data_IF_887237309772
#
_entry.id   IF_887237309772
#
_cell.length_a   1.000
_cell.length_b   1.000
_cell.length_c   1.000
_cell.angle_alpha   90.00
_cell.angle_beta   90.00
_cell.angle_gamma   90.00
#
_symmetry.space_group_name_H-M   'P 1'
#
loop_
_entity.id
_entity.type
_entity.pdbx_description
1 polymer ?
#
# COMPACT_ATOMS: atom_id res chain seq x y z
N UNK A 1 -14.21 8.58 -12.04
CA UNK A 1 -12.58 8.95 -12.07
C UNK A 1 -11.93 9.28 -11.01
N UNK A 2 -10.94 8.12 -10.45
CA UNK A 2 -10.48 8.28 -9.13
C UNK A 2 -9.51 9.75 -9.07
N UNK A 3 -9.65 10.26 -7.34
CA UNK A 3 -8.89 12.03 -7.44
C UNK A 3 -7.46 10.97 -7.55
N UNK A 4 -6.39 11.98 -8.35
CA UNK A 4 -4.63 11.55 -7.68
C UNK A 4 -4.42 13.05 -7.65
N UNK A 5 -3.20 12.84 -6.44
CA UNK A 5 -2.41 13.72 -5.95
C UNK A 5 -0.70 13.47 -5.83
N UNK A 6 -0.08 14.85 -6.05
CA UNK A 6 1.20 14.43 -5.88
C UNK A 6 1.46 15.04 -4.36
N UNK A 7 2.01 14.58 -3.78
CA UNK A 7 2.82 15.18 -2.45
C UNK A 7 3.72 16.42 -2.47
N UNK A 8 4.10 17.58 -2.00
CA UNK A 8 4.59 18.55 -2.58
C UNK A 8 6.70 18.03 -2.00
N UNK A 9 7.24 18.63 -3.18
CA UNK A 9 8.74 18.52 -3.65
C UNK A 9 9.55 18.22 -1.72
N UNK A 10 8.95 19.58 -1.48
CA UNK A 10 9.78 19.84 0.17
C UNK A 10 9.24 18.93 1.02
N UNK A 11 7.94 18.38 1.20
CA UNK A 11 7.69 17.68 1.91
C UNK A 11 8.26 16.04 2.09
N UNK A 12 8.45 15.82 0.27
CA UNK A 12 8.91 14.50 0.33
C UNK A 12 10.26 14.43 0.66
N UNK A 13 11.28 16.12 0.38
CA UNK A 13 12.59 16.08 0.51
C UNK A 13 12.67 15.98 2.07
N UNK A 14 12.16 16.39 2.71
CA UNK A 14 12.21 16.51 4.38
C UNK A 14 11.91 15.20 5.33
N UNK A 15 10.76 14.39 4.37
CA UNK A 15 10.86 12.66 5.01
C UNK A 15 12.36 12.34 4.44
N UNK A 16 12.46 12.15 3.28
CA UNK A 16 13.95 11.25 2.69
C UNK A 16 15.03 12.01 3.55
N UNK A 17 15.11 12.63 3.47
CA UNK A 17 16.02 13.75 4.47
C UNK A 17 16.70 13.00 6.32
N UNK A 18 14.98 12.69 6.46
CA UNK A 18 14.93 11.85 7.60
C UNK A 18 15.01 10.47 7.79
N UNK A 19 14.13 10.28 6.86
CA UNK A 19 14.92 8.67 6.49
C UNK A 19 15.84 8.12 6.07
N UNK A 20 17.00 8.65 5.69
CA UNK A 20 17.92 8.64 4.68
C UNK A 20 17.68 8.11 3.79
N UNK A 21 18.93 7.53 2.68
CA UNK A 21 18.12 6.46 1.51
C UNK A 21 18.50 5.03 1.75
N UNK A 22 17.74 4.29 0.66
CA UNK A 22 18.12 2.57 0.50
C UNK A 22 18.91 3.15 0.05
N UNK A 23 19.99 1.48 -0.47
CA UNK A 23 21.37 1.01 -1.22
C UNK A 23 21.08 1.42 -2.76
N UNK A 24 19.60 1.81 -2.95
CA UNK A 24 19.71 2.32 -4.42
C UNK A 24 19.82 4.19 -5.04
N UNK A 25 19.83 4.38 -3.90
CA UNK A 25 20.24 6.35 -4.04
C UNK A 25 18.48 6.48 -3.32
N UNK A 26 17.49 5.61 -3.53
CA UNK A 26 15.70 6.26 -3.26
C UNK A 26 15.66 6.68 -1.40
N UNK A 27 14.67 7.39 -1.47
CA UNK A 27 14.09 7.16 -0.08
C UNK A 27 13.63 6.30 0.57
N UNK A 28 14.10 6.13 2.21
CA UNK A 28 13.26 5.10 2.68
C UNK A 28 12.43 5.35 3.29
N UNK A 29 11.73 6.67 2.67
CA UNK A 29 10.31 7.01 3.11
C UNK A 29 9.78 7.84 2.00
N UNK A 30 8.51 7.64 1.54
CA UNK A 30 7.73 8.78 0.90
C UNK A 30 6.38 9.06 1.15
N UNK A 31 5.73 10.08 0.79
CA UNK A 31 4.37 10.52 1.08
C UNK A 31 3.40 9.99 -0.22
N UNK A 32 2.30 9.61 -0.20
CA UNK A 32 2.03 8.84 -1.11
C UNK A 32 0.15 9.33 -1.00
N UNK A 33 -0.49 9.93 -2.03
CA UNK A 33 -1.99 9.60 -2.25
C UNK A 33 -2.42 8.32 -2.46
N UNK A 34 -3.73 7.79 -1.58
CA UNK A 34 -4.09 6.40 -1.69
C UNK A 34 -4.72 6.53 -3.24
N UNK A 35 -5.29 7.11 -3.60
CA UNK A 35 -5.59 7.73 -4.72
C UNK A 35 -4.89 7.75 -5.77
N UNK A 36 -3.95 7.49 -5.78
CA UNK A 36 -2.73 7.94 -6.76
C UNK A 36 -2.06 6.03 -6.56
N UNK A 37 -2.03 5.72 -5.42
CA UNK A 37 -1.24 4.53 -5.32
C UNK A 37 -1.77 3.60 -5.80
N UNK A 38 -0.98 2.71 -6.70
CA UNK A 38 -1.11 1.13 -7.16
C UNK A 38 -0.65 0.45 -6.66
N UNK A 39 -1.08 -1.01 -6.55
CA UNK A 39 -0.58 -2.36 -5.95
C UNK A 39 -1.17 -3.53 -7.73
N UNK A 40 -0.47 -4.68 -7.53
CA UNK A 40 -0.50 -5.58 -8.26
C UNK A 40 -1.72 -6.88 -7.34
N UNK A 41 -2.71 -6.84 -7.76
CA UNK A 41 -3.84 -7.81 -7.27
C UNK A 41 -4.18 -9.01 -7.83
N UNK A 42 -4.34 -9.94 -8.19
CA UNK A 42 -4.34 -11.40 -8.70
C UNK A 42 -5.74 -11.88 -8.15
N UNK A 43 -6.81 -11.99 -9.02
CA UNK A 43 -8.12 -12.08 -8.53
C UNK A 43 -8.98 -12.80 -9.25
N UNK A 44 -10.37 -13.10 -9.11
CA UNK A 44 -11.72 -12.61 -10.19
C UNK A 44 -12.24 -11.36 -10.67
N UNK A 45 -12.44 -10.81 -11.32
CA UNK A 45 -13.05 -9.58 -11.56
C UNK A 45 -14.32 -9.66 -12.48
N UNK A 46 -15.37 -8.31 -12.14
CA UNK A 46 -16.26 -8.58 -12.30
C UNK A 46 -16.20 -7.08 -13.06
N UNK A 47 -16.14 -6.87 -14.47
CA UNK A 47 -16.52 -5.51 -15.27
C UNK A 47 -17.81 -5.33 -15.27
N UNK A 48 -18.13 -3.99 -14.58
CA UNK A 48 -19.53 -3.39 -15.00
C UNK A 48 -19.92 -2.28 -15.60
N UNK A 49 -20.70 -1.95 -16.44
CA UNK A 49 -21.17 -1.02 -17.14
C UNK A 49 -21.52 -0.17 -16.41
N UNK A 50 -21.61 1.49 -16.64
CA UNK A 50 -22.67 2.23 -16.11
C UNK A 50 -23.53 1.81 -15.83
N UNK A 51 -24.35 1.25 -15.83
CA UNK A 51 -25.82 0.55 -15.24
C UNK A 51 -25.57 -0.50 -14.16
N UNK A 52 -24.40 -1.05 -14.01
CA UNK A 52 -23.81 -1.62 -12.62
C UNK A 52 -23.99 -3.14 -13.27
N UNK A 53 -24.38 -3.73 -14.45
CA UNK A 53 -24.70 -4.94 -15.07
C UNK A 53 -23.00 -5.50 -15.92
N UNK A 54 -22.58 -6.77 -14.89
CA UNK A 54 -21.62 -7.35 -15.75
C UNK A 54 -21.88 -7.53 -17.11
N UNK A 55 -20.10 -6.35 -17.50
CA UNK A 55 -20.05 -7.03 -18.65
C UNK A 55 -18.86 -8.28 -19.14
N UNK A 56 -17.91 -8.49 -18.16
CA UNK A 56 -16.71 -9.48 -18.23
C UNK A 56 -16.46 -9.99 -17.18
N UNK A 57 -16.43 -11.34 -17.20
CA UNK A 57 -15.95 -11.89 -15.71
C UNK A 57 -14.46 -12.66 -16.46
N UNK A 58 -13.27 -11.79 -15.45
CA UNK A 58 -11.96 -12.58 -15.86
C UNK A 58 -10.73 -13.07 -14.74
N UNK A 59 -10.53 -13.61 -14.45
CA UNK A 59 -9.14 -14.43 -13.56
C UNK A 59 -8.01 -13.79 -14.37
N UNK A 60 -7.30 -12.54 -13.74
CA UNK A 60 -6.10 -11.72 -14.17
C UNK A 60 -5.54 -11.08 -13.31
N UNK A 61 -4.05 -10.48 -13.62
CA UNK A 61 -3.26 -9.99 -12.27
C UNK A 61 -3.96 -8.69 -13.06
N UNK A 62 -4.16 -7.32 -12.06
CA UNK A 62 -4.76 -5.90 -12.09
C UNK A 62 -3.70 -5.08 -11.50
N UNK A 63 -3.68 -4.14 -11.76
CA UNK A 63 -3.36 -2.81 -10.66
C UNK A 63 -4.67 -1.89 -10.43
N UNK A 64 -4.59 -2.63 -9.25
CA UNK A 64 -5.77 -1.29 -8.50
C UNK A 64 -5.17 -0.56 -7.01
N UNK A 65 -6.03 0.34 -6.47
CA UNK A 65 -5.43 0.86 -5.47
C UNK A 65 -4.95 -0.04 -4.46
N UNK A 66 -4.25 0.86 -3.71
CA UNK A 66 -3.38 0.29 -2.62
C UNK A 66 -4.18 0.14 -1.64
N UNK A 67 -4.47 1.42 -1.47
CA UNK A 67 -5.33 1.84 0.13
C UNK A 67 -6.59 1.73 -0.27
N UNK A 68 -6.99 1.92 1.09
CA UNK A 68 -8.18 2.24 1.30
C UNK A 68 -8.43 2.85 2.61
N UNK A 69 -9.35 4.17 2.84
CA UNK A 69 -9.81 4.92 1.60
C UNK A 69 -8.63 5.89 0.49
N UNK A 70 -9.41 5.91 -0.83
CA UNK A 70 -8.63 6.14 -1.54
C UNK A 70 -8.25 8.02 -1.46
N UNK A 71 -8.69 8.73 -0.73
CA UNK A 71 -8.99 10.44 -0.49
C UNK A 71 -7.95 10.54 1.13
N UNK A 72 -6.53 9.83 0.91
CA UNK A 72 -6.26 9.84 1.68
C UNK A 72 -4.52 9.97 1.97
N UNK A 73 -3.72 10.94 2.18
CA UNK A 73 -2.56 10.30 2.28
C UNK A 73 -1.69 10.07 3.18
N UNK A 74 -0.92 8.85 2.53
CA UNK A 74 -0.29 7.74 3.58
C UNK A 74 1.48 8.30 3.29
N UNK A 75 1.82 7.72 4.46
CA UNK A 75 3.39 7.34 4.63
C UNK A 75 3.67 5.81 4.30
N UNK A 76 4.65 5.55 3.32
CA UNK A 76 5.40 4.51 2.72
C UNK A 76 6.60 4.69 3.32
N UNK A 77 7.32 3.81 3.81
CA UNK A 77 8.36 2.72 4.06
C UNK A 77 8.95 1.68 3.18
N UNK A 78 10.35 2.10 2.61
CA UNK A 78 10.76 1.28 1.87
C UNK A 78 11.22 -0.27 2.36
N UNK A 79 11.15 -1.65 1.93
CA UNK A 79 10.98 -2.51 2.37
C UNK A 79 12.43 -3.50 1.20
N UNK A 80 13.36 -3.53 2.18
CA UNK A 80 14.31 -4.70 1.19
C UNK A 80 13.94 -5.76 0.05
N UNK A 81 13.88 -6.17 -0.52
CA UNK A 81 13.79 -7.62 -1.10
C UNK A 81 14.08 -8.27 -0.30
N UNK A 82 15.04 -8.88 0.54
CA UNK A 82 15.13 -10.10 1.12
C UNK A 82 13.85 -10.19 2.21
N UNK A 83 13.37 -8.82 2.91
CA UNK A 83 12.23 -9.20 3.72
C UNK A 83 11.28 -9.53 3.12
N UNK A 84 10.99 -9.99 1.78
CA UNK A 84 9.92 -10.57 0.83
C UNK A 84 10.04 -12.46 1.12
N UNK A 85 11.76 -12.78 1.11
CA UNK A 85 12.29 -14.21 1.28
C UNK A 85 12.81 -14.01 -0.49
N UNK A 86 13.33 -15.14 -0.70
CA UNK A 86 14.04 -15.51 -2.13
C UNK A 86 12.62 -15.06 -3.64
N UNK A 87 13.48 -14.81 -5.01
CA UNK A 87 12.13 -14.67 -5.53
C UNK A 87 11.62 -16.28 -5.45
N UNK A 88 12.62 -17.23 -5.62
CA UNK A 88 11.76 -18.69 -5.79
C UNK A 88 10.62 -18.64 -5.10
N UNK A 89 11.01 -18.58 -3.83
CA UNK A 89 9.55 -18.33 -2.51
C UNK A 89 8.53 -17.39 -2.96
N UNK A 90 8.61 -16.01 -3.50
CA UNK A 90 7.95 -14.97 -3.79
C UNK A 90 6.67 -16.44 -4.73
N UNK A 91 7.13 -17.13 -6.13
CA UNK A 91 6.78 -16.84 -7.31
C UNK A 91 5.84 -18.77 -6.46
N UNK A 92 6.42 -19.30 -5.95
CA UNK A 92 6.06 -20.48 -5.10
C UNK A 92 4.60 -20.29 -4.02
N UNK A 93 5.01 -19.42 -3.56
CA UNK A 93 3.68 -19.14 -2.41
C UNK A 93 2.69 -18.31 -2.83
N UNK A 94 3.02 -17.15 -3.78
CA UNK A 94 1.68 -16.32 -4.93
C UNK A 94 1.38 -17.07 -5.78
N UNK A 95 0.96 -18.27 -6.10
CA UNK A 95 -0.17 -18.66 -6.49
C UNK A 95 -1.38 -19.71 -5.95
N UNK A 96 -2.38 -18.38 -6.46
CA UNK A 96 -3.68 -18.97 -6.20
C UNK A 96 -4.18 -20.06 -7.32
N UNK A 97 -5.62 -20.56 -6.98
CA UNK A 97 -6.55 -21.40 -7.86
C UNK A 97 -7.83 -21.18 -7.82
N UNK A 98 -8.30 -20.24 -8.78
CA UNK A 98 -9.55 -19.97 -9.15
C UNK A 98 -10.30 -20.39 -10.51
N UNK A 99 -11.48 -21.60 -9.75
CA UNK A 99 -11.83 -22.14 -11.15
C UNK A 99 -10.98 -22.92 -11.62
N UNK A 100 -10.08 -23.20 -10.91
CA UNK A 100 -8.67 -24.44 -11.79
C UNK A 100 -7.58 -23.98 -12.52
N UNK A 101 -7.75 -22.55 -12.76
CA UNK A 101 -6.57 -21.45 -13.37
C UNK A 101 -5.73 -21.45 -11.81
N UNK A 102 -4.56 -21.42 -11.93
CA UNK A 102 -3.52 -20.71 -11.07
C UNK A 102 -2.91 -19.57 -11.73
N UNK A 103 -3.25 -18.95 -11.02
CA UNK A 103 -2.44 -17.33 -11.19
C UNK A 103 -2.10 -16.54 -9.95
N UNK A 104 -1.11 -15.74 -10.39
CA UNK A 104 -0.49 -15.02 -9.52
C UNK A 104 -1.00 -14.31 -8.06
N UNK A 105 -1.21 -14.64 -7.35
CA UNK A 105 -2.30 -13.59 -6.46
C UNK A 105 -1.25 -12.24 -6.32
N UNK A 106 -0.15 -12.10 -6.56
CA UNK A 106 0.82 -10.85 -6.06
C UNK A 106 1.61 -10.54 -7.52
N UNK A 107 2.25 -9.27 -7.66
CA UNK A 107 2.81 -9.21 -8.81
C UNK A 107 4.19 -9.97 -8.77
N UNK A 108 5.28 -9.21 -9.76
CA UNK A 108 6.23 -9.97 -10.03
C UNK A 108 7.00 -9.44 -8.24
N UNK A 109 8.19 -10.51 -8.07
CA UNK A 109 9.15 -10.24 -7.03
C UNK A 109 9.78 -8.64 -6.84
N UNK A 110 9.67 -8.07 -6.02
CA UNK A 110 10.34 -6.57 -5.83
C UNK A 110 11.74 -6.69 -5.19
N UNK A 111 12.44 -6.88 -6.39
CA UNK A 111 13.90 -6.99 -6.84
C UNK A 111 14.53 -5.82 -6.22
N UNK A 112 13.89 -4.63 -5.98
CA UNK A 112 14.29 -3.24 -5.49
C UNK A 112 13.87 -3.16 -4.46
N UNK A 113 12.94 -3.73 -3.88
CA UNK A 113 12.28 -3.51 -2.96
C UNK A 113 10.71 -3.07 -2.81
N UNK A 114 9.77 -2.60 -2.16
CA UNK A 114 8.53 -2.09 -2.08
C UNK A 114 8.43 -1.14 -0.81
N UNK A 115 7.52 -0.52 -1.33
CA UNK A 115 7.08 0.57 0.03
C UNK A 115 6.02 0.63 0.83
N UNK A 116 5.99 -0.10 1.40
CA UNK A 116 5.07 -0.70 2.78
C UNK A 116 4.37 0.47 3.30
N UNK A 117 2.78 0.30 3.49
CA UNK A 117 2.41 1.41 4.57
C UNK A 117 2.99 1.41 6.38
N UNK A 118 3.31 2.39 6.24
CA UNK A 118 3.25 3.03 7.81
C UNK A 118 2.21 3.51 8.81
N UNK A 119 1.92 4.79 7.78
CA UNK A 119 1.17 5.50 8.43
C UNK A 119 -0.18 5.67 7.55
N UNK A 120 -1.65 6.65 8.21
CA UNK A 120 -2.16 6.90 7.21
C UNK A 120 -2.99 8.40 7.57
N UNK A 121 -2.39 9.38 7.26
CA UNK A 121 -2.98 10.70 7.74
C UNK A 121 -4.18 11.23 7.45
N UNK A 122 -4.94 10.78 8.87
CA UNK A 122 -6.58 10.80 9.21
C UNK A 122 -6.32 11.09 10.66
N UNK A 123 -7.66 12.04 11.19
CA UNK A 123 -7.49 12.54 12.31
C UNK A 123 -8.63 10.73 13.17
N UNK A 124 -8.78 11.21 14.56
CA UNK A 124 -9.08 10.18 15.63
C UNK A 124 -10.50 9.47 15.00
N UNK A 125 -11.70 10.08 13.98
CA UNK A 125 -12.10 9.66 13.51
C UNK A 125 -12.46 9.25 12.15
N UNK A 126 -11.40 9.51 11.17
CA UNK A 126 -10.65 9.10 10.15
C UNK A 126 -10.95 10.28 9.27
N UNK A 127 -11.66 11.51 9.97
CA UNK A 127 -11.41 12.18 8.86
C UNK A 127 -10.10 12.77 8.29
N UNK A 128 -10.38 13.49 6.99
CA UNK A 128 -9.49 14.05 6.38
C UNK A 128 -8.12 14.73 6.73
N UNK A 129 -6.94 14.50 7.07
CA UNK A 129 -6.22 15.70 7.59
C UNK A 129 -5.53 15.95 6.04
N UNK A 130 -5.42 17.32 5.69
CA UNK A 130 -4.60 18.06 4.51
C UNK A 130 -3.27 17.53 4.85
N UNK A 131 -2.51 17.47 4.17
CA UNK A 131 -0.72 17.79 3.96
C UNK A 131 -0.64 19.10 4.34
N UNK A 132 -0.42 19.48 5.59
CA UNK A 132 0.27 20.72 6.07
C UNK A 132 1.43 20.36 6.50
N UNK A 133 2.31 21.68 6.51
CA UNK A 133 3.77 22.21 7.33
C UNK A 133 3.55 21.30 8.61
N UNK A 134 2.27 21.21 9.16
CA UNK A 134 2.22 20.85 10.75
C UNK A 134 2.07 19.45 10.77
N UNK A 135 1.62 18.72 10.21
CA UNK A 135 1.47 17.53 9.64
C UNK A 135 2.72 16.69 8.82
N UNK A 136 3.63 17.24 8.06
CA UNK A 136 5.28 17.53 7.99
C UNK A 136 6.02 17.22 9.14
N UNK A 137 5.67 18.10 10.41
CA UNK A 137 6.46 17.88 11.14
C UNK A 137 6.37 16.43 12.05
N UNK A 138 4.77 15.97 12.16
CA UNK A 138 4.22 14.89 12.69
C UNK A 138 4.81 13.64 12.03
N UNK A 139 4.83 13.62 10.69
CA UNK A 139 5.73 12.60 10.01
C UNK A 139 7.28 12.38 10.28
N UNK A 140 7.92 13.57 10.34
CA UNK A 140 9.45 13.75 11.06
C UNK A 140 9.53 12.82 12.05
N UNK A 141 8.58 13.56 13.34
CA UNK A 141 8.67 13.18 14.50
C UNK A 141 8.36 11.09 14.41
N UNK A 142 7.16 10.93 13.69
CA UNK A 142 7.11 9.84 13.38
C UNK A 142 8.61 8.98 13.12
N UNK A 143 8.93 9.00 11.95
CA UNK A 143 10.37 8.76 11.61
C UNK A 143 11.60 8.58 12.61
N UNK A 144 11.28 10.04 13.10
CA UNK A 144 12.49 9.65 14.29
C UNK A 144 12.05 8.33 15.31
N UNK A 145 11.01 8.05 15.84
CA UNK A 145 10.24 7.68 17.09
C UNK A 145 10.58 6.19 16.40
N UNK A 146 9.57 5.90 15.34
CA UNK A 146 10.59 4.46 14.67
C UNK A 146 11.87 4.53 14.58
N UNK A 147 12.54 4.78 13.97
CA UNK A 147 13.96 4.93 14.43
C UNK A 147 15.01 4.36 15.65
N UNK A 148 13.72 4.98 16.87
CA UNK A 148 14.55 4.70 18.34
C UNK A 148 13.79 3.32 18.70
N UNK A 149 12.70 2.56 17.96
CA UNK A 149 12.14 1.62 18.44
C UNK A 149 13.23 0.37 18.19
N UNK A 150 13.57 -0.27 19.66
CA UNK A 150 14.31 -1.70 19.74
C UNK A 150 13.69 -2.24 18.07
N UNK A 151 14.06 -3.04 17.40
CA UNK A 151 14.11 -3.92 16.07
C UNK A 151 13.75 -5.51 16.62
N UNK A 152 13.16 -5.38 17.70
CA UNK A 152 12.39 -6.10 18.86
C UNK A 152 10.89 -6.40 18.24
N UNK A 153 10.32 -7.98 17.52
CA UNK A 153 9.15 -8.16 17.25
C UNK A 153 8.02 -7.16 16.83
N UNK A 154 8.57 -6.13 15.76
CA UNK A 154 7.52 -5.94 14.65
C UNK A 154 6.91 -6.66 13.82
N UNK A 155 7.32 -8.13 13.18
CA UNK A 155 6.38 -8.47 12.40
C UNK A 155 5.39 -8.77 13.02
N UNK A 156 4.73 -9.63 14.34
CA UNK A 156 3.79 -10.22 14.62
C UNK A 156 2.98 -9.06 14.72
N UNK A 157 2.96 -7.57 15.30
CA UNK A 157 2.34 -6.21 14.80
C UNK A 157 1.99 -6.21 13.89
N UNK A 158 2.57 -5.99 13.06
CA UNK A 158 2.77 -5.07 11.20
C UNK A 158 1.68 -6.29 10.38
N UNK A 159 1.86 -7.64 11.11
CA UNK A 159 0.93 -8.89 10.12
C UNK A 159 -0.06 -8.86 10.72
N UNK A 160 -0.36 -8.82 12.55
CA UNK A 160 -1.57 -8.44 12.55
C UNK A 160 -2.30 -7.63 12.27
N UNK A 161 -1.86 -5.91 12.21
CA UNK A 161 -2.49 -4.81 11.09
C UNK A 161 -2.79 -5.41 10.35
N UNK A 162 -2.29 -5.77 9.36
CA UNK A 162 -2.44 -6.31 7.84
C UNK A 162 -3.38 -6.94 7.33
N UNK A 163 -3.46 -8.01 8.65
CA UNK A 163 -4.94 -8.84 8.54
C UNK A 163 -6.15 -8.05 8.82
N UNK A 164 -5.96 -7.51 9.68
CA UNK A 164 -7.09 -6.55 10.04
C UNK A 164 -7.32 -5.81 8.62
N UNK A 165 -6.45 -5.05 8.46
CA UNK A 165 -6.70 -4.29 6.87
C UNK A 165 -7.17 -5.13 5.70
N UNK A 166 -6.58 -6.50 5.55
CA UNK A 166 -6.98 -7.09 4.35
C UNK A 166 -8.39 -7.70 5.07
N UNK A 167 -8.70 -7.72 5.94
CA UNK A 167 -10.21 -7.92 6.22
C UNK A 167 -11.27 -6.66 6.25
N UNK A 168 -10.55 -5.55 6.19
CA UNK A 168 -11.43 -4.35 6.15
C UNK A 168 -11.30 -4.38 4.86
N UNK A 169 -10.37 -4.36 3.99
CA UNK A 169 -10.58 -4.39 2.66
C UNK A 169 -11.25 -5.10 2.11
N UNK A 170 -11.24 -6.75 1.98
CA UNK A 170 -12.34 -7.52 1.44
C UNK A 170 -13.67 -7.34 2.22
N UNK A 171 -14.31 -6.56 2.71
CA UNK A 171 -15.58 -5.59 3.46
C UNK A 171 -15.83 -4.74 2.35
N UNK A 172 -14.98 -3.77 2.07
CA UNK A 172 -14.92 -2.24 1.68
C UNK A 172 -15.00 -2.43 0.13
N UNK A 173 -14.06 -3.50 -0.39
CA UNK A 173 -14.47 -4.10 -2.01
C UNK A 173 -15.41 -4.69 -2.04
N UNK A 174 -15.98 -5.53 -1.27
CA UNK A 174 -17.29 -5.73 -1.50
C UNK A 174 -17.93 -5.24 -1.58
N UNK A 175 -18.35 -3.75 -0.81
CA UNK A 175 -19.37 -3.04 -0.36
C UNK A 175 -18.74 -1.66 -2.16
N UNK A 176 -17.86 -1.31 -1.94
CA UNK A 176 -17.80 -0.46 -3.70
C UNK A 176 -17.57 -0.87 -4.70
N UNK A 177 -17.29 -2.26 -4.98
CA UNK A 177 -17.45 -3.06 -5.88
C UNK A 177 -18.97 -3.82 -6.35
N UNK A 178 -19.75 -3.18 -5.53
CA UNK A 178 -21.43 -3.38 -5.43
C UNK A 178 -22.18 -2.86 -5.57
N UNK A 179 -21.93 -0.83 -5.33
CA UNK A 179 -22.39 0.36 -6.04
C UNK A 179 -21.35 0.06 -7.69
#
# INVERSE_FOLDING_TARGET
MRETHEAPDAVQQRVARAGGWNRFGEPNFRVVWGGSRLAWIGGRWSDRDEHGNVTRETIELRRVPKYLPLDRWHLERWMPPESYGSPRQWYEQAVETADGIRIPALGPYPSRGEYEHCFTLEGPGGEFLPLTPAACDTIVRAVEWARRQPRQDARAALAAREERRAREWDRAADEVLSD
#
